data_IF_515111206784
#
_entry.id   IF_515111206784
#
_cell.length_a   1.000
_cell.length_b   1.000
_cell.length_c   1.000
_cell.angle_alpha   90.00
_cell.angle_beta   90.00
_cell.angle_gamma   90.00
#
_symmetry.space_group_name_H-M   'P 1'
#
loop_
_entity.id
_entity.type
_entity.pdbx_description
1 polymer ?
#
# COMPACT_ATOMS: atom_id res chain seq x y z
N UNK A 1 -73.73 -18.18 -27.32
CA UNK A 1 -72.49 -16.76 -26.76
C UNK A 1 -72.01 -17.47 -25.79
N UNK A 2 -71.37 -18.70 -25.55
CA UNK A 2 -69.84 -19.07 -26.06
C UNK A 2 -68.87 -18.38 -26.51
N UNK A 3 -67.48 -18.33 -25.52
CA UNK A 3 -66.52 -18.60 -25.94
C UNK A 3 -65.70 -18.08 -25.01
N UNK A 4 -64.43 -18.76 -24.11
CA UNK A 4 -63.62 -19.63 -24.20
C UNK A 4 -62.95 -20.26 -22.95
N UNK A 5 -62.22 -21.02 -22.61
CA UNK A 5 -61.33 -21.30 -21.98
C UNK A 5 -59.87 -21.78 -22.45
N UNK A 6 -58.95 -20.84 -22.58
CA UNK A 6 -57.49 -21.68 -23.16
C UNK A 6 -56.64 -21.16 -21.96
N UNK A 7 -55.71 -22.13 -22.02
CA UNK A 7 -54.53 -21.73 -21.34
C UNK A 7 -52.65 -22.07 -22.24
N UNK A 8 -51.83 -22.02 -21.03
CA UNK A 8 -51.06 -22.15 -21.83
C UNK A 8 -49.38 -21.06 -22.32
N UNK A 9 -48.42 -21.03 -22.04
CA UNK A 9 -46.99 -21.08 -21.60
C UNK A 9 -46.11 -20.39 -20.93
N UNK A 10 -45.13 -20.50 -20.19
CA UNK A 10 -43.99 -20.18 -19.72
C UNK A 10 -43.30 -19.94 -20.39
N UNK A 11 -41.97 -18.52 -20.08
CA UNK A 11 -40.81 -17.81 -20.79
C UNK A 11 -40.37 -17.34 -20.13
N UNK A 12 -39.05 -17.26 -19.47
CA UNK A 12 -37.92 -16.97 -18.93
C UNK A 12 -37.48 -15.58 -19.40
N UNK A 13 -37.34 -14.70 -18.77
CA UNK A 13 -36.53 -13.79 -18.73
C UNK A 13 -36.17 -13.16 -17.92
N UNK A 14 -34.85 -13.31 -17.19
CA UNK A 14 -34.01 -12.94 -16.29
C UNK A 14 -33.18 -11.89 -17.12
N UNK A 15 -33.64 -10.91 -16.82
CA UNK A 15 -32.81 -9.57 -16.73
C UNK A 15 -32.01 -9.15 -15.49
N UNK A 16 -31.02 -9.86 -15.43
CA UNK A 16 -30.07 -9.12 -14.39
C UNK A 16 -29.60 -7.89 -14.52
N UNK A 17 -30.26 -6.63 -13.67
CA UNK A 17 -29.84 -5.66 -13.73
C UNK A 17 -29.09 -5.87 -12.25
N UNK A 18 -27.99 -6.64 -11.95
CA UNK A 18 -26.92 -6.55 -10.74
C UNK A 18 -26.32 -4.70 -11.02
N UNK A 19 -27.51 -4.15 -9.97
CA UNK A 19 -26.58 -3.02 -9.64
C UNK A 19 -25.28 -3.57 -8.74
N UNK A 20 -24.23 -3.62 -9.27
CA UNK A 20 -23.04 -4.07 -8.79
C UNK A 20 -22.41 -2.61 -8.87
N UNK A 21 -22.94 -1.81 -7.78
CA UNK A 21 -21.98 -0.69 -6.94
C UNK A 21 -21.02 -1.56 -6.25
N UNK A 22 -20.17 -1.77 -7.05
CA UNK A 22 -18.59 -1.97 -6.26
C UNK A 22 -18.44 -0.85 -5.13
N UNK A 23 -19.19 -1.33 -4.33
CA UNK A 23 -18.53 -0.58 -2.65
C UNK A 23 -17.65 -1.25 -2.15
N UNK A 24 -16.65 -0.41 -2.62
CA UNK A 24 -14.53 -0.76 -2.97
C UNK A 24 -14.83 -0.80 -0.93
N UNK A 25 -15.34 -2.49 -0.68
CA UNK A 25 -14.58 -3.18 0.31
C UNK A 25 -13.24 -3.34 0.41
N UNK A 26 -12.53 -2.28 0.41
CA UNK A 26 -11.25 -2.63 1.04
C UNK A 26 -11.22 -3.37 2.20
N UNK A 27 -11.50 -4.98 2.25
CA UNK A 27 -11.20 -5.49 3.70
C UNK A 27 -10.11 -5.40 4.24
N UNK A 28 -9.90 -4.12 5.09
CA UNK A 28 -8.27 -4.34 5.94
C UNK A 28 -9.25 -5.03 7.02
N UNK A 29 -8.18 -6.32 7.36
CA UNK A 29 -7.80 -6.54 8.69
C UNK A 29 -7.35 -5.89 9.44
N UNK A 30 -7.67 -5.18 10.27
CA UNK A 30 -7.16 -4.65 11.21
C UNK A 30 -6.58 -5.40 12.33
N UNK A 31 -5.19 -5.83 12.13
CA UNK A 31 -4.22 -5.70 12.90
C UNK A 31 -2.58 -4.39 13.06
N UNK A 32 -3.62 -3.78 13.30
CA UNK A 32 -2.76 -2.29 13.47
C UNK A 32 -1.62 -2.60 14.78
N UNK A 33 -0.51 -2.69 14.58
CA UNK A 33 0.24 -2.82 15.95
C UNK A 33 1.30 -1.58 15.61
N UNK A 34 1.26 -0.96 16.75
CA UNK A 34 2.12 0.44 16.80
C UNK A 34 3.12 0.33 18.08
N UNK A 35 4.11 0.93 18.24
CA UNK A 35 5.38 1.85 19.05
C UNK A 35 6.21 1.98 18.85
N UNK A 36 7.46 1.89 19.68
CA UNK A 36 8.87 2.04 19.05
C UNK A 36 9.60 0.80 19.23
N UNK A 37 10.64 0.65 18.46
CA UNK A 37 11.50 -0.65 18.55
C UNK A 37 13.08 0.73 18.63
N UNK A 38 13.89 -0.14 19.69
CA UNK A 38 15.40 -0.05 19.78
C UNK A 38 15.88 -0.41 18.42
N UNK A 39 17.13 0.02 17.97
CA UNK A 39 18.06 -0.44 16.89
C UNK A 39 18.36 -1.98 17.09
N UNK A 40 18.52 -2.31 17.64
CA UNK A 40 18.45 -3.78 17.73
C UNK A 40 17.10 -4.50 17.17
N UNK A 41 16.44 -4.32 18.01
CA UNK A 41 14.57 -4.72 17.33
C UNK A 41 14.64 -4.75 15.97
N UNK A 42 15.10 -3.22 15.18
CA UNK A 42 14.87 -3.20 14.11
C UNK A 42 15.50 -3.59 13.06
N UNK A 43 17.09 -3.66 13.43
CA UNK A 43 17.61 -4.50 12.65
C UNK A 43 17.21 -6.17 12.26
N UNK A 44 16.72 -6.51 13.61
CA UNK A 44 16.15 -8.15 13.68
C UNK A 44 14.94 -8.35 12.37
N UNK A 45 14.42 -6.92 12.16
CA UNK A 45 13.20 -7.11 11.08
C UNK A 45 13.54 -7.38 9.67
N UNK A 46 15.13 -6.98 9.58
CA UNK A 46 15.59 -6.91 8.29
C UNK A 46 15.78 -8.36 7.41
N UNK A 47 14.50 -9.31 7.29
CA UNK A 47 14.90 -10.74 6.67
C UNK A 47 14.49 -10.45 5.34
N UNK A 48 14.72 -11.24 4.43
CA UNK A 48 14.36 -11.31 3.06
C UNK A 48 14.06 -12.78 3.46
N UNK A 49 12.67 -13.15 2.68
CA UNK A 49 11.91 -14.01 2.31
C UNK A 49 12.04 -14.76 1.36
N UNK A 50 11.71 -16.24 0.94
CA UNK A 50 12.21 -16.56 -0.32
C UNK A 50 11.17 -16.51 -1.60
N UNK A 51 9.75 -15.89 -1.03
CA UNK A 51 9.06 -15.10 -2.07
C UNK A 51 9.60 -13.62 -2.65
N UNK A 52 10.34 -13.00 -1.99
CA UNK A 52 10.58 -11.68 -2.30
C UNK A 52 12.21 -12.09 -3.57
N UNK A 53 11.91 -11.61 -4.56
CA UNK A 53 13.38 -11.08 -5.16
C UNK A 53 13.58 -9.36 -5.71
N UNK A 54 15.09 -9.11 -5.84
CA UNK A 54 15.47 -8.05 -5.39
C UNK A 54 16.32 -8.10 -6.64
N UNK A 55 15.78 -6.84 -7.45
CA UNK A 55 16.57 -6.91 -9.04
C UNK A 55 17.50 -5.05 -8.60
N UNK A 56 18.17 -5.04 -7.80
CA UNK A 56 18.84 -3.70 -7.98
C UNK A 56 18.83 -2.96 -8.99
N UNK A 57 19.49 -3.93 -10.09
CA UNK A 57 20.00 -2.87 -11.33
C UNK A 57 18.57 -2.11 -12.05
N UNK A 58 17.73 -3.03 -11.75
CA UNK A 58 16.44 -2.18 -12.67
C UNK A 58 15.48 -1.58 -10.77
N UNK A 59 16.03 -1.24 -10.34
CA UNK A 59 15.34 -0.77 -8.78
C UNK A 59 13.76 -1.52 -8.60
N UNK A 60 13.99 -2.57 -9.22
CA UNK A 60 12.71 -3.55 -8.65
C UNK A 60 12.67 -4.51 -7.43
N UNK A 61 11.51 -4.29 -7.13
CA UNK A 61 11.16 -5.81 -5.82
C UNK A 61 10.03 -6.58 -6.50
N UNK A 62 10.31 -7.78 -6.54
CA UNK A 62 9.08 -9.01 -6.85
C UNK A 62 8.71 -9.54 -5.83
N UNK A 63 7.25 -9.40 -5.72
CA UNK A 63 6.99 -10.15 -4.27
C UNK A 63 5.71 -11.09 -4.98
N UNK A 64 6.21 -12.30 -5.04
CA UNK A 64 5.19 -13.01 -5.80
C UNK A 64 4.15 -13.95 -5.01
N UNK A 65 4.01 -13.88 -3.75
CA UNK A 65 2.90 -14.41 -2.97
C UNK A 65 3.09 -13.57 -1.81
N UNK A 66 1.71 -13.47 -0.56
CA UNK A 66 2.43 -12.51 0.68
C UNK A 66 3.15 -12.93 1.35
N UNK A 67 3.54 -11.54 1.86
CA UNK A 67 5.13 -11.17 2.18
C UNK A 67 4.70 -10.04 3.65
N UNK A 68 5.66 -10.10 4.62
CA UNK A 68 6.41 -9.29 5.10
C UNK A 68 7.08 -8.45 4.92
N UNK A 69 7.01 -6.99 4.64
CA UNK A 69 7.70 -5.87 3.82
C UNK A 69 8.24 -5.32 4.95
N UNK A 70 9.46 -4.68 5.25
CA UNK A 70 10.01 -3.85 6.19
C UNK A 70 9.67 -2.70 5.63
N UNK A 71 9.84 -1.54 5.51
CA UNK A 71 10.02 -0.37 4.90
C UNK A 71 10.34 0.79 6.17
N UNK A 72 11.35 1.38 5.99
CA UNK A 72 12.69 2.61 6.18
C UNK A 72 11.39 3.70 5.93
N UNK A 73 11.33 4.83 6.63
CA UNK A 73 10.88 6.04 6.22
C UNK A 73 11.78 6.97 6.60
N UNK A 74 12.18 8.06 5.60
CA UNK A 74 13.18 8.74 5.53
C UNK A 74 15.03 8.55 6.45
N UNK A 75 15.41 7.89 5.53
CA UNK A 75 16.80 7.36 5.56
C UNK A 75 17.72 9.02 5.45
N UNK A 76 18.28 9.59 6.38
CA UNK A 76 18.58 10.83 6.20
C UNK A 76 19.56 10.90 4.93
N UNK A 77 20.71 10.23 5.03
CA UNK A 77 22.01 10.27 4.91
C UNK A 77 22.07 9.80 3.31
N UNK A 78 21.19 8.85 2.38
CA UNK A 78 21.10 8.25 1.41
C UNK A 78 19.59 7.66 1.35
N UNK A 79 19.01 8.56 0.05
CA UNK A 79 19.54 9.09 -1.53
C UNK A 79 19.09 10.61 -0.74
N UNK A 80 18.09 10.64 0.22
CA UNK A 80 17.44 11.78 1.26
C UNK A 80 16.71 11.72 2.02
N UNK A 81 15.99 12.63 3.08
CA UNK A 81 14.93 11.92 3.71
C UNK A 81 13.54 12.03 3.30
N UNK A 82 12.95 12.25 1.37
CA UNK A 82 12.65 12.18 0.74
C UNK A 82 12.48 10.92 0.05
N UNK A 83 12.71 9.87 0.92
CA UNK A 83 12.84 8.47 -0.28
C UNK A 83 11.71 7.71 1.49
N UNK A 84 11.99 6.41 0.71
CA UNK A 84 11.82 5.20 1.51
C UNK A 84 12.38 4.12 1.35
N UNK A 85 12.91 3.33 2.07
CA UNK A 85 14.57 2.33 1.52
C UNK A 85 13.25 0.99 2.03
N UNK A 86 13.30 0.29 1.28
CA UNK A 86 12.52 -1.23 1.15
C UNK A 86 13.88 -2.57 0.38
N UNK A 87 14.17 -3.13 1.28
CA UNK A 87 15.33 -4.11 1.07
C UNK A 87 16.73 -3.52 0.31
N UNK A 88 17.21 -2.15 0.93
CA UNK A 88 18.40 -1.56 0.05
C UNK A 88 18.07 -0.60 -0.89
N UNK A 89 16.95 -0.18 -1.22
CA UNK A 89 17.02 -0.13 -2.53
C UNK A 89 15.56 1.02 -2.44
N UNK A 90 16.10 2.14 -2.83
CA UNK A 90 15.46 3.67 -2.46
C UNK A 90 14.11 3.98 -3.62
N UNK A 91 12.98 4.31 -2.71
CA UNK A 91 11.24 4.30 -3.75
C UNK A 91 11.51 3.13 -4.69
N UNK A 92 11.87 1.97 -4.43
CA UNK A 92 11.66 0.79 -6.07
C UNK A 92 10.69 0.41 -6.32
N UNK A 93 10.70 0.43 -7.31
CA UNK A 93 8.88 -0.17 -8.13
C UNK A 93 8.64 -1.83 -7.01
N UNK A 94 8.24 -1.42 -6.71
CA UNK A 94 7.11 -3.28 -6.14
C UNK A 94 6.08 -3.81 -7.25
N UNK A 95 6.54 -5.10 -7.60
CA UNK A 95 5.98 -6.14 -8.57
C UNK A 95 5.41 -6.93 -7.90
N UNK A 96 3.76 -6.89 -7.53
CA UNK A 96 3.20 -7.63 -6.55
C UNK A 96 2.56 -8.44 -7.54
N UNK A 97 2.25 -9.49 -6.76
CA UNK A 97 1.46 -11.01 -7.20
C UNK A 97 -0.23 -10.54 -6.95
N UNK A 98 -1.13 -10.45 -7.95
CA UNK A 98 -2.56 -10.14 -7.48
C UNK A 98 -2.97 -11.37 -6.47
N UNK A 99 -3.94 -10.86 -5.41
CA UNK A 99 -3.84 -11.98 -4.50
C UNK A 99 -3.62 -11.90 -3.53
N UNK A 100 -2.46 -11.48 -3.58
CA UNK A 100 -1.44 -11.34 -2.25
C UNK A 100 -1.99 -10.30 -0.93
N UNK A 101 -1.33 -10.62 0.14
CA UNK A 101 -1.56 -10.21 1.31
C UNK A 101 -0.63 -9.61 1.88
N UNK A 102 0.18 -8.32 1.48
CA UNK A 102 1.11 -7.90 1.77
C UNK A 102 1.33 -7.00 3.45
N UNK A 103 2.24 -7.57 4.36
CA UNK A 103 1.98 -6.72 5.55
C UNK A 103 3.16 -5.75 5.50
N UNK A 104 2.93 -4.65 5.84
CA UNK A 104 3.94 -3.75 5.58
C UNK A 104 4.41 -3.01 7.26
N UNK A 105 5.55 -3.25 7.44
CA UNK A 105 5.92 -2.65 8.52
C UNK A 105 6.98 -1.41 8.51
N UNK A 106 6.10 -0.46 8.61
CA UNK A 106 6.72 1.08 8.20
C UNK A 106 7.49 1.87 9.72
N UNK A 107 8.72 2.16 9.29
CA UNK A 107 9.31 2.39 10.61
C UNK A 107 9.85 4.03 10.08
N UNK A 108 9.89 4.73 11.04
CA UNK A 108 10.44 6.35 10.78
C UNK A 108 11.48 6.20 11.35
N UNK A 109 12.95 5.75 10.23
CA UNK A 109 14.32 6.11 10.67
C UNK A 109 15.20 8.17 10.41
N UNK A 110 14.09 8.77 9.92
CA UNK A 110 14.21 10.31 10.43
C UNK A 110 14.85 10.90 11.29
N UNK A 111 15.47 11.53 11.89
CA UNK A 111 15.45 12.25 12.81
C UNK A 111 14.91 13.43 12.96
N UNK A 112 14.82 14.24 12.19
CA UNK A 112 14.01 15.47 12.10
C UNK A 112 12.79 15.25 11.84
N UNK A 113 12.13 14.68 10.81
CA UNK A 113 10.69 14.88 10.08
C UNK A 113 9.74 13.73 10.39
N UNK A 114 8.25 13.80 10.64
CA UNK A 114 7.30 12.95 10.24
C UNK A 114 7.10 12.44 9.27
N UNK A 115 7.06 11.05 8.72
CA UNK A 115 6.71 10.44 8.07
C UNK A 115 5.47 9.69 7.98
N UNK A 116 4.65 9.48 6.98
CA UNK A 116 3.93 8.11 6.79
C UNK A 116 4.31 7.21 5.81
N UNK A 117 3.59 5.78 5.45
CA UNK A 117 3.76 5.62 4.19
C UNK A 117 1.72 4.84 4.07
N UNK A 118 1.77 5.58 2.61
CA UNK A 118 0.17 5.24 2.24
C UNK A 118 0.00 5.10 0.83
N UNK A 119 -0.52 4.07 0.51
CA UNK A 119 -1.29 3.28 -0.65
C UNK A 119 -2.43 3.96 -1.41
N UNK A 120 -2.37 4.69 -2.80
CA UNK A 120 -2.89 5.30 -3.52
C UNK A 120 -2.92 5.26 -5.05
N UNK A 121 -4.06 5.03 -5.14
CA UNK A 121 -4.24 5.06 -6.75
C UNK A 121 -4.17 6.46 -7.45
N UNK A 122 -3.80 7.63 -6.88
CA UNK A 122 -3.28 8.77 -7.53
C UNK A 122 -1.62 8.55 -7.75
N UNK A 123 -1.71 9.60 -9.33
CA UNK A 123 0.03 9.04 -9.85
C UNK A 123 0.45 10.61 -9.92
N UNK A 124 1.71 10.85 -10.04
CA UNK A 124 2.48 11.95 -9.64
C UNK A 124 2.02 12.89 -10.86
N UNK A 125 2.26 13.86 -10.88
CA UNK A 125 3.08 14.82 -9.87
C UNK A 125 2.54 15.04 -9.02
N UNK A 126 2.78 15.21 -7.37
CA UNK A 126 2.01 15.44 -6.45
C UNK A 126 2.68 16.91 -5.65
N UNK A 127 1.60 17.65 -5.13
CA UNK A 127 1.95 19.11 -4.63
C UNK A 127 2.03 19.04 -3.61
N UNK A 128 2.25 20.20 -2.55
CA UNK A 128 2.68 20.51 -1.53
C UNK A 128 1.72 19.58 -0.67
N UNK A 129 0.59 20.12 -0.75
CA UNK A 129 -0.55 19.41 0.40
C UNK A 129 -1.03 17.83 -0.88
N UNK A 130 -1.22 16.85 -0.39
CA UNK A 130 -2.02 15.91 -1.05
C UNK A 130 -2.94 15.42 0.18
N UNK A 131 -3.51 15.48 1.18
CA UNK A 131 -3.72 14.62 2.06
C UNK A 131 -5.33 15.25 1.78
N UNK A 132 -5.66 16.59 1.01
CA UNK A 132 -6.98 17.37 1.16
C UNK A 132 -7.92 16.38 -0.07
N UNK A 133 -7.08 15.68 -0.97
CA UNK A 133 -7.09 14.81 -1.90
C UNK A 133 -7.44 13.97 -1.79
N UNK A 134 -7.36 12.32 -0.98
CA UNK A 134 -6.84 11.50 -0.90
C UNK A 134 -7.86 10.54 -0.13
N UNK A 135 -8.57 11.52 0.22
CA UNK A 135 -10.40 11.32 0.98
C UNK A 135 -10.38 10.23 2.30
N UNK A 136 -10.84 8.77 2.10
CA UNK A 136 -10.56 7.79 3.37
C UNK A 136 -8.94 7.12 2.99
N UNK A 137 -8.43 7.04 2.12
CA UNK A 137 -6.85 6.50 1.70
C UNK A 137 -6.17 7.51 2.18
N UNK A 138 -6.21 8.60 2.65
CA UNK A 138 -5.42 9.55 3.54
C UNK A 138 -5.44 8.95 5.07
N UNK A 139 -6.57 8.23 5.63
CA UNK A 139 -6.60 7.82 6.93
C UNK A 139 -5.64 6.51 7.13
N UNK A 140 -4.95 5.75 6.35
CA UNK A 140 -4.28 4.54 6.23
C UNK A 140 -3.06 4.32 7.40
N UNK A 141 -2.90 5.68 7.39
CA UNK A 141 -2.08 5.21 8.13
C UNK A 141 -1.06 7.14 9.12
N UNK A 142 -1.09 7.23 10.22
CA UNK A 142 -1.12 8.34 11.16
C UNK A 142 0.52 8.62 10.28
N UNK A 143 1.12 9.64 10.34
CA UNK A 143 2.20 10.57 10.82
C UNK A 143 2.98 9.69 11.96
N UNK A 144 4.17 9.34 11.91
CA UNK A 144 5.10 8.35 12.48
C UNK A 144 6.72 9.81 12.92
N UNK A 145 6.39 10.21 14.77
CA UNK A 145 7.16 11.03 14.85
C UNK A 145 9.30 10.65 14.11
N UNK A 146 9.71 11.56 14.24
CA UNK A 146 11.34 11.12 13.89
C UNK A 146 11.57 10.50 15.16
N UNK A 147 13.01 9.17 14.71
CA UNK A 147 13.36 8.92 15.90
C UNK A 147 14.16 9.08 16.49
N UNK A 148 14.19 9.08 18.29
CA UNK A 148 14.78 9.91 19.35
C UNK A 148 16.38 8.54 19.58
N UNK A 149 17.22 8.89 20.51
CA UNK A 149 17.99 7.74 20.55
C UNK A 149 17.82 6.71 20.15
N UNK A 150 17.88 6.40 19.10
CA UNK A 150 17.88 4.83 18.82
C UNK A 150 16.40 4.41 19.11
N UNK A 151 15.67 5.01 19.71
CA UNK A 151 13.96 4.28 19.33
C UNK A 151 13.06 4.69 18.28
N UNK A 152 12.85 3.98 17.51
CA UNK A 152 11.80 4.15 16.46
C UNK A 152 10.63 4.01 16.17
N UNK A 153 10.22 5.36 16.16
CA UNK A 153 8.80 5.18 15.91
C UNK A 153 8.02 3.71 14.20
N UNK A 154 7.09 2.81 14.87
CA UNK A 154 6.82 1.91 13.66
C UNK A 154 4.91 1.95 13.60
N UNK A 155 4.50 1.68 12.74
CA UNK A 155 2.98 1.42 12.31
C UNK A 155 3.37 -0.02 11.65
N UNK A 156 2.09 -0.73 11.78
CA UNK A 156 2.08 -2.18 10.63
C UNK A 156 0.70 -2.36 10.52
N UNK A 157 0.93 -2.62 9.33
CA UNK A 157 -0.84 -3.15 8.68
C UNK A 157 -1.08 -3.71 7.21
N UNK A 158 -1.66 -4.39 7.38
CA UNK A 158 -2.17 -5.54 6.15
C UNK A 158 -2.61 -5.14 4.92
N UNK A 159 -2.04 -4.69 3.46
CA UNK A 159 -2.88 -4.73 2.27
C UNK A 159 -3.10 -5.40 1.47
N UNK A 160 -4.13 -5.97 1.12
CA UNK A 160 -4.95 -6.83 -0.28
C UNK A 160 -4.38 -6.24 -1.50
N UNK A 161 -3.50 -6.60 -2.15
CA UNK A 161 -3.80 -6.53 -3.52
C UNK A 161 -4.65 -7.45 -4.38
N UNK A 162 -5.53 -7.36 -4.49
CA UNK A 162 -7.07 -8.29 -5.14
C UNK A 162 -7.04 -7.77 -5.97
N UNK A 163 -6.70 -6.82 -7.22
CA UNK A 163 -7.09 -6.72 -8.13
C UNK A 163 -5.62 -5.81 -9.37
N UNK A 164 -5.19 -6.17 -10.36
CA UNK A 164 -4.48 -5.88 -11.54
C UNK A 164 -4.26 -4.76 -11.43
N UNK A 165 -3.15 -3.48 -11.79
CA UNK A 165 -3.31 -2.49 -11.95
C UNK A 165 -2.26 -1.49 -11.19
N UNK A 166 -1.94 -0.22 -11.61
CA UNK A 166 -1.03 0.76 -10.95
C UNK A 166 -1.05 1.26 -9.62
N UNK A 167 -0.76 1.22 -8.56
CA UNK A 167 -0.80 2.26 -7.13
C UNK A 167 0.50 2.62 -6.65
N UNK A 168 0.52 3.88 -6.76
CA UNK A 168 1.64 4.31 -5.61
C UNK A 168 1.76 4.29 -4.24
N UNK A 169 2.42 4.55 -3.35
CA UNK A 169 3.06 4.42 -2.59
C UNK A 169 3.70 5.60 -2.16
N UNK A 170 3.08 6.52 -0.87
CA UNK A 170 3.51 8.11 -0.53
C UNK A 170 3.69 8.36 0.38
N UNK A 171 4.15 9.26 0.84
CA UNK A 171 4.60 9.85 2.03
C UNK A 171 3.67 11.27 1.85
N UNK A 172 2.41 11.84 3.17
CA UNK A 172 1.49 12.16 3.04
C UNK A 172 1.83 13.80 3.55
N UNK A 173 3.13 13.50 4.32
CA UNK A 173 3.57 14.81 5.10
C UNK A 173 4.13 15.96 3.95
N UNK A 174 3.64 17.48 3.89
CA UNK A 174 3.51 18.43 3.33
C UNK A 174 5.18 18.73 2.73
N UNK A 175 5.08 18.66 1.04
CA UNK A 175 5.88 18.81 0.56
C UNK A 175 7.03 17.38 0.21
N UNK A 176 6.48 16.11 0.87
CA UNK A 176 7.78 15.13 1.30
C UNK A 176 7.62 14.25 -0.49
N UNK A 177 6.42 13.94 -0.70
CA UNK A 177 6.09 13.41 -2.07
C UNK A 177 6.72 14.15 -3.75
N UNK A 178 6.02 15.60 -2.78
CA UNK A 178 6.16 16.33 -4.52
C UNK A 178 8.04 16.73 -4.47
N UNK A 179 8.58 16.12 -3.38
CA UNK A 179 10.31 15.95 -3.20
C UNK A 179 10.76 14.87 -3.73
N UNK A 180 9.64 13.87 -4.10
CA UNK A 180 10.02 12.39 -4.38
C UNK A 180 9.78 11.74 -3.62
N UNK A 181 9.36 11.61 -2.39
CA UNK A 181 9.17 10.42 -1.60
C UNK A 181 7.89 9.97 -2.05
N UNK A 182 8.16 9.08 -3.23
CA UNK A 182 7.14 8.53 -3.56
C UNK A 182 7.69 7.10 -4.49
N UNK A 183 7.12 5.88 -4.31
CA UNK A 183 7.18 4.70 -5.62
C UNK A 183 5.99 4.47 -6.56
N UNK A 184 6.39 3.44 -7.43
CA UNK A 184 5.25 2.59 -7.90
C UNK A 184 4.63 1.76 -7.62
N UNK A 185 3.61 0.82 -7.44
CA UNK A 185 3.56 -0.57 -7.38
C UNK A 185 2.45 -0.62 -8.76
N UNK A 186 3.14 -1.88 -9.24
CA UNK A 186 2.14 -2.67 -10.15
C UNK A 186 2.01 -4.05 -9.87
N UNK A 187 0.50 -4.05 -9.49
CA UNK A 187 -0.42 -4.86 -9.73
C UNK A 187 -0.30 -6.06 -10.62
N UNK A 188 0.11 -7.07 -10.70
CA UNK A 188 -0.19 -8.14 -12.08
C UNK A 188 -0.12 -9.92 -11.59
N UNK A 189 -0.66 -10.62 -12.70
CA UNK A 189 -0.77 -11.73 -12.63
C UNK A 189 0.25 -13.15 -12.74
N UNK A 190 1.36 -12.61 -13.08
CA UNK A 190 2.76 -13.01 -13.15
C UNK A 190 3.26 -13.64 -12.26
#
# INVERSE_FOLDING_TARGET
MEKSRTTIIIGILIVVLLLLTASIIVEHRRTTETGYLSASQLEALNATTSNISVLPDSNEIFINSSATILVMLGPMNSPSMYSFEIFGLYNPHLIIRVGSLVRFYAVNVDTDSYHNFVITDMAPPYGYTIMGNMGEMGSMMPYLPPQSEGHFAYYVYDFSFAQTGTLWYICTYPGHAEHGMYGEITVSSA
#
